data_IF_519010231755
#
_entry.id   IF_519010231755
#
_cell.length_a   1.000
_cell.length_b   1.000
_cell.length_c   1.000
_cell.angle_alpha   90.00
_cell.angle_beta   90.00
_cell.angle_gamma   90.00
#
_symmetry.space_group_name_H-M   'P 1'
#
loop_
_entity.id
_entity.type
_entity.pdbx_description
1 polymer ?
#
# COMPACT_ATOMS: atom_id res chain seq x y z
N UNK A 1 13.40 -0.33 -15.04
CA UNK A 1 11.90 0.12 -14.90
C UNK A 1 12.36 1.62 -15.12
N UNK A 2 11.32 2.41 -15.38
CA UNK A 2 11.17 3.63 -16.64
C UNK A 2 11.35 4.90 -15.33
N UNK A 3 11.76 4.58 -13.60
CA UNK A 3 11.79 5.52 -12.88
C UNK A 3 10.49 6.16 -12.33
N UNK A 4 9.12 6.03 -13.33
CA UNK A 4 8.00 7.14 -13.18
C UNK A 4 7.44 6.50 -11.82
N UNK A 5 7.74 5.46 -11.48
CA UNK A 5 6.98 4.88 -9.97
C UNK A 5 8.04 5.25 -8.86
N UNK A 6 8.69 5.54 -8.67
CA UNK A 6 9.80 5.85 -7.61
C UNK A 6 11.22 4.40 -7.76
N UNK A 7 12.24 4.50 -6.75
CA UNK A 7 12.61 2.76 -6.01
C UNK A 7 11.80 2.43 -5.37
N UNK A 8 11.69 0.96 -5.58
CA UNK A 8 11.07 0.21 -4.33
C UNK A 8 12.19 -0.19 -3.43
N UNK A 9 11.57 0.10 -2.08
CA UNK A 9 12.65 0.08 -0.98
C UNK A 9 11.78 -0.98 0.20
N UNK A 10 11.01 -1.62 -0.31
CA UNK A 10 10.34 -2.67 0.56
C UNK A 10 10.62 -3.80 1.31
N UNK A 11 11.99 -4.18 0.89
CA UNK A 11 13.12 -4.64 1.75
C UNK A 11 13.87 -4.57 2.71
N UNK A 12 14.09 -3.18 2.64
CA UNK A 12 13.99 -2.50 3.94
C UNK A 12 13.48 -2.09 5.16
N UNK A 13 12.31 -2.03 4.69
CA UNK A 13 11.01 -2.02 5.57
C UNK A 13 11.17 -3.14 7.24
N UNK A 14 11.15 -4.47 7.23
CA UNK A 14 11.36 -5.61 7.46
C UNK A 14 11.08 -6.98 6.68
N UNK A 15 10.86 -7.76 7.90
CA UNK A 15 10.10 -8.71 7.37
C UNK A 15 9.35 -8.96 5.89
N UNK A 16 9.98 -9.54 5.15
CA UNK A 16 8.83 -9.47 3.77
C UNK A 16 8.78 -10.64 2.99
N UNK A 17 7.55 -10.68 2.07
CA UNK A 17 6.82 -12.41 2.18
C UNK A 17 6.50 -11.96 0.53
N UNK A 18 6.85 -12.89 -0.12
CA UNK A 18 6.61 -13.07 -1.29
C UNK A 18 4.85 -13.50 -2.07
N UNK A 19 3.89 -13.40 -3.03
CA UNK A 19 2.84 -12.93 -3.82
C UNK A 19 3.70 -13.83 -5.24
N UNK A 20 3.25 -14.42 -5.41
CA UNK A 20 2.56 -14.34 -6.92
C UNK A 20 2.35 -13.82 -7.53
N UNK A 21 3.05 -13.58 -8.62
CA UNK A 21 2.45 -12.07 -9.24
C UNK A 21 1.71 -12.36 -10.70
N UNK A 22 1.81 -12.23 -11.67
CA UNK A 22 0.33 -12.06 -12.84
C UNK A 22 1.37 -12.30 -14.09
N UNK A 23 1.42 -12.83 -14.86
CA UNK A 23 1.69 -13.28 -16.63
C UNK A 23 3.25 -13.44 -16.38
N UNK A 24 3.98 -12.61 -16.50
CA UNK A 24 5.47 -13.02 -16.82
C UNK A 24 6.52 -12.57 -15.21
N UNK A 25 5.49 -11.86 -14.49
CA UNK A 25 5.74 -11.59 -13.06
C UNK A 25 6.22 -12.71 -12.46
N UNK A 26 6.96 -13.48 -12.10
CA UNK A 26 7.32 -14.54 -11.35
C UNK A 26 6.59 -14.45 -10.07
N UNK A 27 7.51 -13.55 -9.15
CA UNK A 27 6.91 -13.08 -7.46
C UNK A 27 6.97 -11.96 -7.54
N UNK A 28 6.50 -11.53 -6.75
CA UNK A 28 6.07 -10.00 -6.06
C UNK A 28 7.24 -10.04 -5.06
N UNK A 29 8.00 -9.39 -4.31
CA UNK A 29 8.26 -8.79 -2.45
C UNK A 29 7.03 -7.98 -1.95
N UNK A 30 6.50 -8.29 -1.50
CA UNK A 30 5.92 -7.29 -0.59
C UNK A 30 5.85 -7.21 0.98
N UNK A 31 5.96 -5.75 1.64
CA UNK A 31 5.23 -5.95 3.20
C UNK A 31 4.23 -6.84 3.28
N UNK A 32 4.39 -7.20 4.76
CA UNK A 32 2.73 -8.08 4.99
C UNK A 32 1.85 -7.42 5.85
N UNK A 33 0.62 -7.44 5.67
CA UNK A 33 0.31 -6.17 6.59
C UNK A 33 0.12 -5.97 7.99
N UNK A 34 0.47 -7.18 8.51
CA UNK A 34 0.71 -7.50 10.21
C UNK A 34 2.14 -6.87 10.48
N UNK A 35 3.17 -6.33 9.02
CA UNK A 35 4.22 -5.69 9.44
C UNK A 35 4.43 -4.63 8.95
N UNK A 36 3.28 -3.91 8.76
CA UNK A 36 3.41 -2.19 8.37
C UNK A 36 3.46 -1.81 9.86
N UNK A 37 3.24 -1.67 10.91
CA UNK A 37 3.26 -0.87 12.23
C UNK A 37 4.67 -1.10 12.41
N UNK A 38 5.64 -1.94 12.28
CA UNK A 38 7.17 -2.27 11.72
C UNK A 38 7.79 -1.21 11.72
N UNK A 39 7.47 -1.03 10.85
CA UNK A 39 7.87 -0.51 9.23
C UNK A 39 7.68 0.88 9.08
N UNK A 40 7.17 1.76 9.79
CA UNK A 40 6.77 3.05 10.28
C UNK A 40 7.41 4.08 10.74
N UNK A 41 8.16 3.90 11.15
CA UNK A 41 9.56 4.50 11.55
C UNK A 41 10.30 4.90 10.00
N UNK A 42 10.72 3.87 9.42
CA UNK A 42 11.59 3.90 8.32
C UNK A 42 10.60 4.64 6.98
N UNK A 43 9.38 5.48 7.08
CA UNK A 43 8.66 5.89 6.00
C UNK A 43 8.81 7.30 6.14
N UNK A 44 8.22 7.80 4.56
CA UNK A 44 8.87 9.48 4.87
C UNK A 44 7.86 9.61 3.96
N UNK A 45 7.47 11.00 3.88
CA UNK A 45 6.32 11.65 3.39
C UNK A 45 6.72 12.00 1.70
N UNK A 46 5.72 11.50 0.71
CA UNK A 46 6.17 10.94 -0.43
C UNK A 46 5.77 9.82 -0.69
N UNK A 47 6.57 9.23 0.27
CA UNK A 47 6.20 7.32 -0.21
C UNK A 47 4.89 7.39 -0.52
N UNK A 48 4.97 6.14 -1.97
CA UNK A 48 3.97 5.58 -2.71
C UNK A 48 3.25 4.37 -1.69
N UNK A 49 2.66 4.01 -1.88
CA UNK A 49 2.03 2.63 -1.56
C UNK A 49 1.38 1.89 -2.47
N UNK A 50 1.35 1.21 -2.83
CA UNK A 50 0.66 0.24 -3.65
C UNK A 50 0.11 -1.30 -2.67
N UNK A 51 -0.92 -1.37 -2.48
CA UNK A 51 -1.82 -2.23 -1.78
C UNK A 51 -2.09 -3.61 -2.54
N UNK A 52 -1.77 -4.79 -2.30
CA UNK A 52 -1.78 -6.29 -2.38
C UNK A 52 -2.64 -6.99 -2.49
N UNK A 53 -3.59 -7.26 -3.24
CA UNK A 53 -4.67 -8.33 -3.58
C UNK A 53 -4.13 -9.85 -2.95
N UNK A 54 -4.97 -10.10 -2.44
CA UNK A 54 -4.60 -12.05 -1.98
C UNK A 54 -4.72 -12.04 -3.40
N UNK A 55 -3.95 -13.10 -3.99
CA UNK A 55 -3.86 -14.33 -5.18
C UNK A 55 -5.57 -14.78 -5.17
N UNK A 56 -5.60 -15.33 -4.36
CA UNK A 56 -7.10 -16.12 -3.91
C UNK A 56 -8.34 -15.22 -4.69
N UNK A 57 -7.98 -13.96 -4.52
CA UNK A 57 -9.57 -12.97 -4.96
C UNK A 57 -9.38 -11.93 -5.93
N UNK A 58 -8.13 -12.20 -6.75
CA UNK A 58 -7.94 -12.03 -8.17
C UNK A 58 -9.06 -12.11 -8.89
N UNK A 59 -9.64 -11.17 -9.77
CA UNK A 59 -10.48 -11.52 -10.87
C UNK A 59 -9.95 -11.43 -12.15
N UNK A 60 -8.79 -10.60 -12.35
CA UNK A 60 -7.97 -10.72 -13.81
C UNK A 60 -6.35 -10.68 -13.12
N UNK A 61 -6.40 -11.42 -12.57
CA UNK A 61 -4.49 -11.71 -12.23
C UNK A 61 -3.86 -9.99 -11.77
N UNK A 62 -4.84 -9.39 -11.30
CA UNK A 62 -4.50 -7.92 -10.57
C UNK A 62 -3.63 -8.15 -9.26
N UNK A 63 -2.38 -7.68 -9.39
CA UNK A 63 -1.29 -7.67 -7.92
C UNK A 63 -1.86 -6.87 -7.18
N UNK A 64 -2.31 -5.24 -8.09
CA UNK A 64 -2.08 -4.09 -7.18
C UNK A 64 -3.94 -3.69 -6.89
N UNK A 65 -4.20 -3.64 -5.98
CA UNK A 65 -5.63 -3.33 -5.73
C UNK A 65 -5.88 -1.58 -5.55
N UNK A 66 -5.31 -1.08 -4.25
CA UNK A 66 -5.27 0.20 -4.38
C UNK A 66 -4.34 0.66 -4.10
N UNK A 67 -3.98 2.37 -4.35
CA UNK A 67 -2.74 3.14 -4.28
C UNK A 67 -2.95 4.24 -3.34
N UNK A 68 -2.09 4.81 -3.17
CA UNK A 68 -2.15 6.12 -2.11
C UNK A 68 -0.57 6.90 -1.87
N UNK A 69 -0.41 7.99 -1.25
CA UNK A 69 0.96 8.78 -0.76
C UNK A 69 0.43 8.60 0.45
N UNK A 70 2.02 8.55 1.12
CA UNK A 70 2.87 8.51 2.79
C UNK A 70 2.29 10.04 3.00
N UNK A 71 1.99 10.33 3.85
CA UNK A 71 2.13 11.62 4.82
C UNK A 71 2.52 11.56 6.12
N UNK A 72 3.67 12.04 6.54
CA UNK A 72 3.94 12.13 8.03
C UNK A 72 3.86 13.46 8.27
N UNK A 73 3.02 13.61 9.67
CA UNK A 73 2.32 14.30 10.38
C UNK A 73 2.43 14.20 11.99
N UNK A 74 3.09 15.40 12.61
CA UNK A 74 2.90 14.98 14.07
C UNK A 74 3.50 13.87 14.44
N UNK A 75 4.45 13.52 14.17
CA UNK A 75 4.94 11.65 14.42
C UNK A 75 4.24 10.39 13.86
N UNK A 76 3.46 10.94 13.92
CA UNK A 76 2.37 9.95 12.62
C UNK A 76 2.25 10.34 11.17
N UNK A 77 1.79 8.49 10.89
CA UNK A 77 1.70 8.30 9.28
C UNK A 77 0.80 7.98 9.17
N UNK A 78 0.07 9.02 7.69
CA UNK A 78 -1.31 8.71 7.27
C UNK A 78 -0.97 8.24 5.51
N UNK A 79 -1.73 7.70 5.54
CA UNK A 79 -2.65 7.68 3.71
C UNK A 79 -3.10 9.07 3.26
N UNK A 80 -2.82 9.04 2.53
CA UNK A 80 -3.84 10.29 1.39
C UNK A 80 -4.31 9.01 0.21
N UNK A 81 -5.45 8.74 -0.06
CA UNK A 81 -5.85 8.20 -1.34
C UNK A 81 -6.97 8.83 -1.69
N UNK A 82 -7.82 8.40 -2.78
CA UNK A 82 -9.10 8.62 -3.76
C UNK A 82 -9.72 7.50 -2.69
N UNK A 83 -10.92 7.70 -2.37
CA UNK A 83 -11.53 7.06 -1.41
C UNK A 83 -12.59 6.08 -2.87
N UNK A 84 -13.43 5.24 -2.98
CA UNK A 84 -13.95 5.05 -4.13
C UNK A 84 -15.33 5.93 -4.06
N UNK A 85 -16.47 5.56 -4.85
CA UNK A 85 -17.63 6.34 -5.05
C UNK A 85 -18.62 5.61 -3.43
N UNK A 86 -18.64 4.75 -3.26
CA UNK A 86 -19.48 3.74 -2.26
C UNK A 86 -19.78 4.55 -1.16
N UNK A 87 -20.40 5.30 -0.74
CA UNK A 87 -21.15 5.85 0.83
C UNK A 87 -20.73 4.63 1.89
N UNK A 88 -19.94 5.03 2.77
CA UNK A 88 -19.97 4.10 4.05
C UNK A 88 -20.44 5.17 5.17
N UNK A 89 -21.14 4.01 5.71
CA UNK A 89 -21.64 4.72 7.21
C UNK A 89 -21.60 6.31 7.16
N UNK A 90 -22.35 7.07 6.34
CA UNK A 90 -22.99 8.47 6.28
C UNK A 90 -21.81 9.37 5.91
N UNK A 91 -20.23 8.72 5.61
CA UNK A 91 -18.93 9.55 4.78
C UNK A 91 -19.56 9.62 3.65
N UNK A 92 -19.65 10.67 2.62
CA UNK A 92 -19.55 10.48 1.18
C UNK A 92 -18.43 10.17 0.72
N UNK A 93 -18.67 9.23 -0.84
CA UNK A 93 -17.60 8.74 -1.46
C UNK A 93 -16.83 9.48 -2.37
N UNK A 94 -15.92 9.39 -3.42
CA UNK A 94 -15.38 9.74 -4.24
C UNK A 94 -15.01 11.28 -3.93
N UNK A 95 -14.00 11.08 -3.05
CA UNK A 95 -13.16 12.33 -2.32
C UNK A 95 -11.91 11.58 -1.82
N UNK A 96 -10.85 12.55 -1.93
CA UNK A 96 -9.58 12.31 -1.39
C UNK A 96 -9.70 12.25 0.09
N UNK A 97 -8.98 11.35 0.73
CA UNK A 97 -9.09 11.19 2.52
C UNK A 97 -7.92 10.80 2.86
N UNK A 98 -7.59 11.46 4.09
CA UNK A 98 -6.63 10.98 4.90
C UNK A 98 -6.39 10.21 6.60
N UNK A 99 -6.03 9.24 6.50
CA UNK A 99 -6.28 8.15 7.28
C UNK A 99 -5.32 7.53 8.18
N UNK A 100 -5.11 7.43 9.41
CA UNK A 100 -3.78 6.33 9.73
C UNK A 100 -3.35 5.13 8.70
N UNK A 101 -2.00 5.02 8.32
CA UNK A 101 -1.61 3.99 7.69
C UNK A 101 -1.93 2.50 8.05
N UNK A 102 -1.09 2.56 9.28
CA UNK A 102 -1.25 1.10 9.81
C UNK A 102 -2.54 0.18 9.78
N UNK A 103 -3.69 1.37 10.46
CA UNK A 103 -4.59 0.90 10.41
C UNK A 103 -5.50 0.32 9.14
N UNK A 104 -4.93 1.08 8.72
CA UNK A 104 -6.15 1.14 7.08
C UNK A 104 -5.12 -0.42 6.55
N UNK A 105 -4.31 -0.29 6.57
CA UNK A 105 -3.22 -1.75 5.53
C UNK A 105 -3.58 -2.72 6.66
N UNK A 106 -4.12 -2.74 8.58
CA UNK A 106 -4.63 -4.05 8.93
C UNK A 106 -5.75 -3.92 9.05
N UNK A 107 -6.67 -3.28 8.51
CA UNK A 107 -8.20 -3.16 8.25
C UNK A 107 -8.58 -3.80 6.88
N UNK A 108 -8.14 -3.29 6.19
CA UNK A 108 -8.34 -3.41 4.68
C UNK A 108 -7.76 -5.09 4.39
N UNK A 109 -8.51 -5.67 3.10
CA UNK A 109 -8.23 -7.04 2.78
C UNK A 109 -7.56 -7.18 1.71
N UNK A 110 -6.81 -6.49 2.17
CA UNK A 110 -5.15 -6.71 1.49
C UNK A 110 -4.42 -7.97 2.18
N UNK A 111 -3.05 -8.71 1.47
CA UNK A 111 -1.97 -9.33 1.94
C UNK A 111 -0.39 -8.19 2.36
N UNK A 112 -0.96 -7.51 1.69
CA UNK A 112 0.53 -6.46 2.20
C UNK A 112 0.45 -5.29 1.38
N UNK A 113 1.66 -4.56 1.30
CA UNK A 113 1.87 -3.68 0.46
C UNK A 113 3.32 -3.87 -0.01
N UNK A 114 3.77 -2.86 -1.35
CA UNK A 114 4.75 -2.60 -1.80
C UNK A 114 4.87 -0.70 -1.41
N UNK A 115 6.30 -0.55 -1.30
CA UNK A 115 6.10 0.81 -0.67
C UNK A 115 7.49 1.24 -1.56
N UNK A 116 7.04 2.94 -2.57
CA UNK A 116 8.18 2.96 -3.54
C UNK A 116 8.69 4.27 -3.23
N UNK A 117 9.87 5.23 -3.29
CA UNK A 117 10.25 6.92 -3.15
C UNK A 117 11.12 6.90 -4.03
N UNK A 118 10.15 8.28 -4.77
CA UNK A 118 10.95 9.39 -5.58
C UNK A 118 12.44 9.73 -4.86
N UNK A 119 13.31 9.94 -6.10
CA UNK A 119 14.72 10.43 -5.98
C UNK A 119 14.74 11.59 -6.16
#
# INVERSE_FOLDING_TARGET
ASGKGGRDFTAGLGATSQVPGDRDHGQVLMLPAGEVSNALKALRSGDIVFFIKDPARRVVGEIVGHIGILKLEAGEVFLIHASGKKSRQGKRGGQVVKLPFAKYAEDMPFKGVIITRFQ
#
